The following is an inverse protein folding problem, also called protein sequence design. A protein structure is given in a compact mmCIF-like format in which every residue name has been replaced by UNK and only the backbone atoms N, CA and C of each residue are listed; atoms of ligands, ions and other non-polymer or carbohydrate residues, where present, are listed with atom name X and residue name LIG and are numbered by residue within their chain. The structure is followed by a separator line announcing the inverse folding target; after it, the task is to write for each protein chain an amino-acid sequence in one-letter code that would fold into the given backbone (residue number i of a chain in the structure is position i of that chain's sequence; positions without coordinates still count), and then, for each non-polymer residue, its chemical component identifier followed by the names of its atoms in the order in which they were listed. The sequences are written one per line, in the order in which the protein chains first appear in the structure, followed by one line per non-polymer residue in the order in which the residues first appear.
data_IF_999804507426
#
_entry.id   IF_999804507426
#
_cell.length_a   1.000
_cell.length_b   1.000
_cell.length_c   1.000
_cell.angle_alpha   90.00
_cell.angle_beta   90.00
_cell.angle_gamma   90.00
#
_symmetry.space_group_name_H-M   'P 1'
#
loop_
_entity.id
_entity.type
_entity.pdbx_description
1 polymer ?
#
# COMPACT_ATOMS: atom_id res chain seq x y z
N UNK A 1 4.11 -2.43 9.18
CA UNK A 1 2.97 -2.13 8.27
C UNK A 1 2.44 -2.71 6.47
N UNK A 2 3.47 -2.42 5.66
CA UNK A 2 3.53 -2.57 4.30
C UNK A 2 4.09 -4.12 4.52
N UNK A 3 4.99 -4.53 5.52
CA UNK A 3 5.71 -6.10 5.54
C UNK A 3 4.13 -7.30 6.11
N UNK A 4 3.29 -6.68 6.58
CA UNK A 4 2.43 -7.63 7.12
C UNK A 4 1.41 -7.91 6.25
N UNK A 5 1.26 -6.45 5.38
CA UNK A 5 0.21 -6.92 4.05
C UNK A 5 0.86 -6.99 2.93
N UNK A 6 1.08 -7.66 2.04
CA UNK A 6 1.63 -7.82 1.00
C UNK A 6 0.72 -7.53 0.12
N UNK A 7 -0.21 -6.56 -0.20
CA UNK A 7 -1.20 -5.57 -1.04
C UNK A 7 -1.37 -4.57 -0.91
N UNK A 8 -0.45 -3.76 0.11
CA UNK A 8 -0.06 -2.60 0.48
C UNK A 8 1.17 -2.24 -0.57
N UNK A 9 1.23 -1.75 -1.61
CA UNK A 9 2.41 -1.09 -2.42
C UNK A 9 2.80 0.25 -2.16
N UNK A 10 1.71 1.28 -1.43
CA UNK A 10 2.29 1.95 -0.52
C UNK A 10 1.27 2.34 0.37
N UNK A 11 2.07 3.78 1.25
CA UNK A 11 1.32 4.38 2.14
C UNK A 11 1.49 5.57 2.47
N UNK A 12 0.51 6.42 2.53
CA UNK A 12 0.44 7.96 2.60
C UNK A 12 0.32 8.09 4.61
N UNK A 13 1.32 8.80 4.99
CA UNK A 13 1.04 8.94 6.65
C UNK A 13 1.21 10.53 6.89
N UNK A 14 0.59 10.88 8.07
CA UNK A 14 1.27 12.46 8.03
C UNK A 14 1.44 12.66 9.56
N UNK A 15 2.13 13.40 10.07
CA UNK A 15 2.96 14.06 11.14
C UNK A 15 2.20 15.35 12.00
N UNK A 16 1.40 15.13 12.68
CA UNK A 16 1.36 16.45 13.25
C UNK A 16 1.83 16.77 14.55
N UNK A 17 2.98 17.79 14.82
CA UNK A 17 3.03 18.47 15.87
C UNK A 17 2.71 19.94 16.11
N UNK A 18 1.99 20.47 16.90
CA UNK A 18 1.62 21.57 17.19
C UNK A 18 1.02 22.02 15.43
N UNK A 19 1.13 23.29 15.22
CA UNK A 19 0.42 24.10 13.79
C UNK A 19 1.88 23.08 12.83
N UNK A 20 2.73 22.20 13.02
CA UNK A 20 3.63 22.23 12.14
C UNK A 20 3.40 20.44 11.76
N UNK A 21 2.90 20.26 10.25
CA UNK A 21 2.25 19.08 9.59
C UNK A 21 2.90 18.90 8.95
N UNK A 22 3.38 17.36 8.29
CA UNK A 22 4.35 16.88 7.36
C UNK A 22 3.32 15.50 6.60
N UNK A 23 3.37 15.32 5.35
CA UNK A 23 3.11 14.14 5.05
C UNK A 23 4.33 13.17 4.11
N UNK A 24 4.29 12.14 4.15
CA UNK A 24 4.71 11.36 3.97
C UNK A 24 3.84 10.33 3.16
N UNK A 25 4.82 10.05 1.84
CA UNK A 25 4.59 9.19 0.85
C UNK A 25 5.26 7.70 0.97
N UNK A 26 5.41 7.07 1.16
CA UNK A 26 6.37 5.54 1.53
C UNK A 26 6.01 4.05 0.45
N UNK A 27 6.58 4.23 -0.31
CA UNK A 27 6.18 3.00 -1.67
C UNK A 27 7.70 1.83 -1.14
N UNK A 28 7.70 0.60 -1.77
CA UNK A 28 9.05 -0.39 -1.46
C UNK A 28 10.07 -0.20 -1.80
N UNK A 29 10.29 1.22 -2.94
CA UNK A 29 11.84 1.57 -3.24
C UNK A 29 12.05 2.79 -2.73
N UNK A 30 11.20 3.85 -2.23
CA UNK A 30 11.42 4.95 -2.10
C UNK A 30 10.56 5.77 -0.78
N UNK A 31 11.22 7.13 -0.19
CA UNK A 31 10.31 7.38 0.81
C UNK A 31 10.32 9.11 0.40
N UNK A 32 9.32 9.72 0.16
CA UNK A 32 9.33 11.11 -0.31
C UNK A 32 8.52 11.93 0.63
N UNK A 33 9.04 13.29 1.42
CA UNK A 33 8.28 14.22 2.48
C UNK A 33 8.16 15.67 2.08
N UNK A 34 7.06 15.68 2.27
CA UNK A 34 6.53 16.68 2.28
C UNK A 34 7.29 18.33 2.81
N UNK A 35 7.25 19.30 2.21
CA UNK A 35 7.51 20.37 3.27
C UNK A 35 6.36 20.80 3.94
N UNK A 36 7.00 21.39 5.60
CA UNK A 36 6.07 21.58 6.55
C UNK A 36 4.94 22.52 6.07
N UNK A 37 4.13 22.53 6.34
CA UNK A 37 2.52 22.99 6.57
C UNK A 37 1.34 23.20 7.61
N UNK A 38 0.79 24.11 8.07
CA UNK A 38 -0.15 24.48 8.80
C UNK A 38 -1.21 23.97 8.04
N UNK A 39 -1.77 22.58 8.56
CA UNK A 39 -2.97 21.61 8.10
C UNK A 39 -4.19 22.67 8.68
N UNK A 40 -4.10 23.62 10.02
CA UNK A 40 -5.38 24.10 9.99
C UNK A 40 -5.60 25.86 9.56
N UNK A 41 -4.64 26.25 8.43
CA UNK A 41 -4.49 27.43 7.77
C UNK A 41 -4.81 27.04 6.14
N UNK A 42 -3.98 25.86 5.99
CA UNK A 42 -4.01 24.97 4.49
C UNK A 42 -4.88 25.16 3.64
N UNK A 43 -4.94 25.85 2.40
CA UNK A 43 -5.21 26.32 1.30
C UNK A 43 -6.19 24.36 0.98
N UNK A 44 -7.06 24.48 -0.16
CA UNK A 44 -7.69 23.28 -0.48
C UNK A 44 -6.31 22.46 -1.57
N UNK A 45 -5.35 22.93 -1.94
CA UNK A 45 -4.60 21.89 -3.04
C UNK A 45 -3.55 21.01 -2.12
N UNK A 46 -3.41 21.24 -0.40
CA UNK A 46 -2.93 20.55 -0.03
C UNK A 46 -3.63 19.51 0.84
N UNK A 47 -4.62 19.68 0.90
CA UNK A 47 -6.20 18.43 0.88
C UNK A 47 -6.41 17.44 0.11
N UNK A 48 -6.06 17.68 -1.28
CA UNK A 48 -5.62 16.47 -2.18
C UNK A 48 -4.57 15.14 -1.26
N UNK A 49 -3.93 15.42 -1.07
CA UNK A 49 -3.31 14.53 -0.25
C UNK A 49 -3.25 13.90 1.32
N UNK A 50 -4.47 14.61 1.68
CA UNK A 50 -5.10 14.07 3.13
C UNK A 50 -6.18 12.94 2.37
N UNK A 51 -6.73 13.86 1.10
CA UNK A 51 -7.94 12.84 0.97
C UNK A 51 -8.01 11.57 0.53
N UNK A 52 -6.27 10.83 0.43
CA UNK A 52 -5.76 9.76 0.03
C UNK A 52 -6.03 9.08 1.81
N UNK A 53 -5.87 9.64 2.32
CA UNK A 53 -6.07 8.71 3.97
C UNK A 53 -7.33 8.24 3.92
N UNK A 54 -8.25 9.00 3.84
CA UNK A 54 -10.04 8.77 3.86
C UNK A 54 -10.70 8.35 2.58
N UNK A 55 -9.78 7.97 1.35
CA UNK A 55 -10.75 7.88 -0.23
C UNK A 55 -11.00 5.63 1.05
N UNK A 56 -12.37 6.08 -0.05
CA UNK A 56 -12.40 4.71 -0.56
C UNK A 56 -12.23 3.77 -1.55
N UNK A 57 -11.46 4.32 -2.32
CA UNK A 57 -10.59 3.72 -3.31
C UNK A 57 -9.44 2.92 -2.59
N UNK A 58 -9.65 1.52 -2.71
CA UNK A 58 -7.96 1.22 -2.09
C UNK A 58 -6.90 0.94 -3.42
N UNK A 59 -7.15 1.53 -4.36
CA UNK A 59 -5.77 1.89 -5.00
C UNK A 59 -5.25 3.50 -4.51
N UNK A 60 -5.95 4.05 -3.94
CA UNK A 60 -5.65 5.35 -3.64
C UNK A 60 -5.09 5.73 -2.43
N UNK A 61 -5.17 4.57 -1.72
CA UNK A 61 -4.95 4.05 -0.54
C UNK A 61 -3.33 3.37 -0.28
N UNK A 62 -3.41 3.24 -1.90
CA UNK A 62 -1.52 2.61 -1.98
C UNK A 62 -2.37 0.72 -2.02
N UNK A 63 -3.25 0.38 -2.15
CA UNK A 63 -3.31 -1.09 -2.15
C UNK A 63 -3.56 -1.22 -3.73
N UNK A 64 -2.79 -3.02 -4.12
CA UNK A 64 -3.14 -3.13 -5.26
C UNK A 64 -4.27 -4.33 -5.94
N UNK A 65 -4.82 -3.32 -6.46
CA UNK A 65 -6.33 -4.57 -7.05
C UNK A 65 -5.78 -5.88 -7.23
N UNK A 66 -4.76 -6.48 -7.82
CA UNK A 66 -4.46 -7.81 -8.50
C UNK A 66 -3.79 -8.66 -7.51
N UNK A 67 -3.62 -7.92 -6.37
CA UNK A 67 -3.32 -9.02 -5.70
C UNK A 67 -4.07 -9.34 -4.37
N UNK A 68 -4.96 -10.37 -4.20
CA UNK A 68 -5.84 -11.00 -3.58
C UNK A 68 -5.84 -11.63 -2.55
N UNK A 69 -6.39 -11.65 -1.34
CA UNK A 69 -6.09 -12.84 -0.51
C UNK A 69 -6.88 -13.90 -0.64
N UNK A 70 -5.99 -14.92 -0.51
CA UNK A 70 -7.05 -16.99 -0.88
C UNK A 70 -8.12 -16.53 -0.18
N UNK A 71 -9.50 -17.08 -0.44
CA UNK A 71 -10.36 -17.17 0.14
C UNK A 71 -10.87 -18.03 1.58
N UNK A 72 -9.30 -19.42 1.20
CA UNK A 72 -9.17 -19.98 2.18
C UNK A 72 -8.52 -19.50 3.58
N UNK A 73 -7.90 -18.51 3.03
CA UNK A 73 -6.67 -18.72 4.14
C UNK A 73 -6.04 -17.17 4.07
N UNK A 74 -6.34 -16.00 4.87
CA UNK A 74 -6.00 -14.36 5.09
C UNK A 74 -4.63 -14.62 5.04
N UNK A 75 -3.33 -15.49 4.91
CA UNK A 75 -1.61 -15.40 4.93
C UNK A 75 -1.71 -15.88 3.72
N UNK A 76 -2.39 -16.55 2.69
CA UNK A 76 -1.85 -16.40 1.46
C UNK A 76 -2.58 -16.06 -0.02
N UNK A 77 -1.68 -15.46 -0.86
CA UNK A 77 -2.07 -14.33 -2.02
C UNK A 77 -2.27 -15.46 -3.12
N UNK A 78 -3.55 -14.13 -3.93
CA UNK A 78 -3.48 -14.68 -5.47
C UNK A 78 -3.35 -13.53 -6.00
N UNK A 79 -2.35 -13.93 -6.80
CA UNK A 79 -1.85 -12.60 -7.67
C UNK A 79 -2.20 -12.26 -9.27
N UNK A 80 -2.84 -11.65 -9.30
CA UNK A 80 -3.89 -11.44 -10.67
C UNK A 80 -3.03 -11.01 -11.99
N UNK A 81 -2.55 -11.92 -13.10
CA UNK A 81 -1.75 -11.24 -14.09
C UNK A 81 -2.82 -11.36 -15.45
N UNK A 82 -2.49 -10.05 -16.39
CA UNK A 82 -3.28 -10.21 -17.32
C UNK A 82 -2.28 -10.46 -18.62
N UNK A 83 -2.65 -11.04 -18.80
CA UNK A 83 -2.04 -11.98 -20.32
C UNK A 83 -2.24 -10.62 -21.68
N UNK A 84 -0.96 -10.39 -21.46
CA UNK A 84 -0.51 -9.14 -22.87
C UNK A 84 -1.27 -8.95 -23.82
N UNK A 85 -1.78 -10.59 -24.68
CA UNK A 85 -2.33 -10.44 -26.10
C UNK A 85 -4.31 -10.41 -25.68
N UNK A 86 -4.62 -10.61 -24.70
CA UNK A 86 -6.02 -10.57 -24.68
C UNK A 86 -6.13 -10.13 -23.26
N UNK A 87 -6.95 -9.34 -22.57
CA UNK A 87 -7.60 -8.59 -21.13
C UNK A 87 -8.82 -9.71 -21.18
N UNK A 88 -9.08 -10.66 -21.58
CA UNK A 88 -10.24 -11.40 -22.01
C UNK A 88 -9.37 -12.72 -20.97
N UNK A 89 -8.07 -13.36 -20.90
CA UNK A 89 -7.44 -14.40 -20.51
C UNK A 89 -7.25 -13.67 -18.96
N UNK A 90 -7.56 -14.10 -18.21
CA UNK A 90 -7.02 -13.99 -16.39
C UNK A 90 -6.01 -15.27 -15.97
N UNK A 91 -4.81 -14.91 -15.37
CA UNK A 91 -3.96 -15.76 -15.21
C UNK A 91 -3.74 -15.58 -13.82
N UNK A 92 -4.46 -16.94 -13.09
CA UNK A 92 -4.29 -16.64 -11.31
C UNK A 92 -3.23 -17.30 -10.80
N UNK A 93 -1.85 -17.02 -10.23
CA UNK A 93 -1.21 -17.54 -9.08
C UNK A 93 -1.25 -17.12 -8.08
N UNK A 94 -1.26 -18.43 -7.15
CA UNK A 94 -1.53 -19.21 -5.77
C UNK A 94 -0.35 -18.89 -5.26
N UNK A 95 0.30 -18.11 -4.29
CA UNK A 95 1.33 -18.60 -3.37
C UNK A 95 1.46 -19.82 -2.62
N UNK A 96 2.42 -20.29 -2.50
CA UNK A 96 2.95 -21.70 -1.69
C UNK A 96 3.19 -21.92 -0.47
N UNK A 97 3.57 -20.38 0.06
CA UNK A 97 3.96 -20.14 1.27
C UNK A 97 3.14 -18.85 1.73
N UNK A 98 3.24 -18.21 2.95
CA UNK A 98 3.04 -17.00 3.51
C UNK A 98 4.23 -15.62 2.89
N UNK A 99 3.99 -14.50 1.96
CA UNK A 99 4.92 -13.90 1.66
C UNK A 99 5.86 -13.48 2.93
N UNK A 100 5.19 -12.86 3.88
CA UNK A 100 6.12 -12.31 4.70
C UNK A 100 6.82 -13.59 6.00
N UNK A 101 6.95 -15.11 5.46
CA UNK A 101 7.48 -15.53 5.73
C UNK A 101 9.43 -16.14 4.86
N UNK A 102 8.59 -15.63 3.72
CA UNK A 102 9.80 -15.89 2.82
C UNK A 102 11.29 -14.66 3.13
N UNK A 103 12.34 -15.02 3.29
CA UNK A 103 13.59 -14.78 3.81
C UNK A 103 13.43 -14.71 5.39
N UNK A 104 12.34 -14.97 5.96
CA UNK A 104 12.62 -14.70 7.55
C UNK A 104 12.23 -16.00 8.42
N UNK A 105 12.27 -16.99 7.90
CA UNK A 105 12.67 -18.51 8.18
C UNK A 105 13.93 -18.51 8.26
N UNK A 106 15.01 -18.76 7.98
CA UNK A 106 16.17 -19.01 8.29
C UNK A 106 17.05 -17.90 9.84
N UNK A 107 15.95 -16.65 10.28
CA UNK A 107 16.13 -15.92 11.26
C UNK A 107 15.56 -16.74 12.52
N UNK A 108 14.84 -17.55 12.34
CA UNK A 108 14.43 -18.09 13.65
C UNK A 108 15.56 -19.38 14.18
N UNK A 109 16.91 -19.13 14.63
CA UNK A 109 17.60 -20.18 15.20
C UNK A 109 16.55 -21.01 16.46
#
# INVERSE_FOLDING_TARGET
MMRNDPRRRAMFCMTIEHSTTRIWFRCRSSVIISETFDFTIAEPKNSLNSAAFVSPDKKLLGFDPTIQPAEDNEKQFITIVYSDNDKKNLRMFRTKRIISSYGADPLRG
#
